data_IF_040860875544
#
_entry.id   IF_040860875544
#
_cell.length_a   1.000
_cell.length_b   1.000
_cell.length_c   1.000
_cell.angle_alpha   90.00
_cell.angle_beta   90.00
_cell.angle_gamma   90.00
#
_symmetry.space_group_name_H-M   'P 1'
#
loop_
_entity.id
_entity.type
_entity.pdbx_description
1 polymer ?
#
# COMPACT_ATOMS: atom_id res chain seq x y z
N UNK A 1 18.69 68.80 21.29
CA UNK A 1 19.09 68.46 19.47
C UNK A 1 19.80 67.45 19.17
N UNK A 2 19.25 66.14 19.56
CA UNK A 2 19.70 64.90 18.54
C UNK A 2 19.02 63.64 18.62
N UNK A 3 17.40 63.63 18.47
CA UNK A 3 16.74 62.76 18.12
C UNK A 3 17.08 61.98 17.06
N UNK A 4 17.46 62.38 15.65
CA UNK A 4 17.40 61.93 14.59
C UNK A 4 18.94 60.91 14.44
N UNK A 5 19.99 61.15 15.22
CA UNK A 5 20.69 60.49 15.29
C UNK A 5 20.71 59.24 15.75
N UNK A 6 19.64 59.58 16.85
CA UNK A 6 19.09 58.38 17.54
C UNK A 6 18.20 57.02 16.88
N UNK A 7 17.28 57.77 15.88
CA UNK A 7 16.31 57.47 15.07
C UNK A 7 17.26 56.24 13.14
N UNK A 8 18.21 56.50 13.67
CA UNK A 8 19.16 56.01 12.23
C UNK A 8 20.07 54.99 13.00
N UNK A 9 20.11 54.95 14.20
CA UNK A 9 20.69 53.56 15.12
C UNK A 9 19.53 52.63 14.82
N UNK A 10 18.55 52.95 15.51
CA UNK A 10 17.20 52.12 15.94
C UNK A 10 16.68 51.01 14.33
N UNK A 11 16.83 51.38 13.12
CA UNK A 11 16.62 50.96 12.11
C UNK A 11 17.73 50.07 12.02
N UNK A 12 18.85 49.60 12.66
CA UNK A 12 20.30 48.69 12.17
C UNK A 12 19.05 47.23 12.71
N UNK A 13 18.29 47.16 13.78
CA UNK A 13 17.28 45.77 13.89
C UNK A 13 16.44 45.49 13.03
N UNK A 14 15.29 46.82 12.65
CA UNK A 14 14.89 46.21 10.99
C UNK A 14 15.47 45.46 9.92
N UNK A 15 16.41 45.59 9.68
CA UNK A 15 17.04 45.01 8.52
C UNK A 15 17.48 43.48 8.70
N UNK A 16 17.60 43.09 9.85
CA UNK A 16 18.47 41.86 10.63
C UNK A 16 17.27 41.24 11.08
N UNK A 17 15.81 42.13 11.59
CA UNK A 17 14.75 41.01 11.34
C UNK A 17 13.58 40.61 10.46
N UNK A 18 13.98 41.71 9.06
CA UNK A 18 13.75 41.46 7.73
C UNK A 18 14.18 40.42 6.80
N UNK A 19 15.75 40.56 7.44
CA UNK A 19 16.45 38.99 6.49
C UNK A 19 16.32 37.68 7.19
N UNK A 20 15.57 37.75 8.58
CA UNK A 20 15.33 36.36 9.14
C UNK A 20 14.24 36.34 9.17
N UNK A 21 12.99 36.82 8.63
CA UNK A 21 11.50 36.58 8.83
C UNK A 21 11.59 36.18 6.47
N UNK A 22 12.91 36.74 5.96
CA UNK A 22 12.51 36.03 4.67
C UNK A 22 13.59 34.50 4.82
N UNK A 23 14.53 34.37 5.35
CA UNK A 23 14.81 33.04 5.49
C UNK A 23 13.68 32.26 6.29
N UNK A 24 13.23 32.54 7.19
CA UNK A 24 12.35 31.66 8.11
C UNK A 24 11.12 31.53 7.20
N UNK A 25 10.28 32.47 6.65
CA UNK A 25 9.43 31.83 5.67
C UNK A 25 10.01 30.97 4.76
N UNK A 26 11.05 30.92 3.93
CA UNK A 26 11.70 30.25 2.83
C UNK A 26 11.87 28.83 3.29
N UNK A 27 12.47 28.50 4.72
CA UNK A 27 13.11 27.06 5.32
C UNK A 27 11.67 26.80 5.80
N UNK A 28 10.50 27.68 6.17
CA UNK A 28 9.52 27.14 6.29
C UNK A 28 8.52 26.24 5.00
N UNK A 29 8.85 27.00 4.13
CA UNK A 29 7.73 26.08 2.79
C UNK A 29 8.76 25.28 2.13
N UNK A 30 10.18 25.31 2.79
CA UNK A 30 11.32 24.17 2.16
C UNK A 30 11.03 22.96 3.12
N UNK A 31 10.68 23.38 4.68
CA UNK A 31 10.43 21.95 5.75
C UNK A 31 8.98 21.54 5.09
N UNK A 32 7.62 22.35 4.82
CA UNK A 32 6.45 21.78 4.64
C UNK A 32 6.70 21.11 3.21
N UNK A 33 7.38 21.17 1.77
CA UNK A 33 7.70 20.36 0.96
C UNK A 33 8.49 19.15 1.19
N UNK A 34 9.79 19.42 1.68
CA UNK A 34 10.40 18.66 2.16
C UNK A 34 9.79 17.23 2.94
N UNK A 35 8.71 17.46 4.07
CA UNK A 35 8.25 16.39 4.63
C UNK A 35 6.86 16.05 3.89
N UNK A 36 6.49 16.84 3.06
CA UNK A 36 5.30 15.83 1.80
C UNK A 36 6.44 14.81 1.05
N UNK A 37 7.09 15.44 0.29
CA UNK A 37 7.92 14.30 -0.07
C UNK A 37 8.53 13.15 0.10
N UNK A 38 8.96 13.51 1.34
CA UNK A 38 9.38 12.13 2.35
C UNK A 38 8.09 11.20 2.82
N UNK A 39 6.96 12.22 3.05
CA UNK A 39 5.78 11.10 3.32
C UNK A 39 5.41 10.15 1.85
N UNK A 40 5.34 10.84 0.91
CA UNK A 40 4.85 10.61 -0.20
C UNK A 40 5.32 9.28 -0.78
N UNK A 41 7.37 8.96 -0.67
CA UNK A 41 7.99 8.32 -0.70
C UNK A 41 8.05 7.12 0.12
N UNK A 42 7.62 7.64 1.31
CA UNK A 42 7.54 5.87 2.58
C UNK A 42 6.04 5.52 2.25
N UNK A 43 5.16 6.31 1.99
CA UNK A 43 3.64 5.84 1.15
C UNK A 43 3.87 4.63 0.05
N UNK A 44 4.92 5.10 -1.04
CA UNK A 44 4.85 4.34 -2.09
C UNK A 44 5.89 2.92 -1.24
N UNK A 45 6.84 3.27 -0.87
CA UNK A 45 8.12 1.92 -0.56
C UNK A 45 6.82 1.22 0.13
N UNK A 46 6.05 1.74 1.52
CA UNK A 46 4.79 0.43 1.94
C UNK A 46 3.94 -0.10 0.96
N UNK A 47 3.56 0.66 0.02
CA UNK A 47 2.52 0.20 -1.16
C UNK A 47 3.02 -1.03 -1.76
N UNK A 48 4.36 -0.77 -2.40
CA UNK A 48 5.59 -2.05 -2.76
C UNK A 48 5.74 -3.27 -1.72
N UNK A 49 5.83 -2.73 -0.44
CA UNK A 49 5.81 -3.97 0.53
C UNK A 49 4.87 -4.57 0.47
N UNK A 50 3.20 -4.01 0.54
CA UNK A 50 2.12 -4.55 0.57
C UNK A 50 1.95 -5.32 -0.57
N UNK A 51 2.05 -4.74 -1.81
CA UNK A 51 2.06 -5.30 -3.20
C UNK A 51 2.93 -7.10 -2.78
N UNK A 52 4.23 -6.54 -2.78
CA UNK A 52 5.18 -7.58 -2.37
C UNK A 52 4.82 -9.20 -1.81
N UNK A 53 4.02 -8.58 -0.42
CA UNK A 53 3.62 -9.78 0.52
C UNK A 53 2.20 -10.97 0.14
N UNK A 54 1.66 -10.03 -0.77
CA UNK A 54 0.04 -10.39 -1.28
C UNK A 54 0.55 -10.90 -2.79
N UNK A 55 1.85 -11.14 -3.30
CA UNK A 55 2.37 -11.61 -4.03
C UNK A 55 3.34 -12.94 -3.95
N UNK A 56 3.17 -13.18 -2.42
CA UNK A 56 3.72 -14.29 -1.99
C UNK A 56 2.85 -15.77 -2.65
N UNK A 57 3.52 -16.92 -2.73
CA UNK A 57 3.06 -17.99 -2.81
C UNK A 57 2.71 -18.64 -1.73
N UNK A 58 1.26 -18.77 -1.62
CA UNK A 58 0.24 -19.06 -0.29
C UNK A 58 0.32 -20.64 -0.59
N UNK A 59 0.49 -21.35 -1.44
CA UNK A 59 0.51 -22.88 -1.76
C UNK A 59 1.30 -23.74 -1.20
N UNK A 60 0.60 -25.13 -0.79
CA UNK A 60 1.29 -25.75 0.05
C UNK A 60 0.80 -27.11 -0.37
N UNK A 61 1.51 -28.41 -0.43
CA UNK A 61 1.32 -29.71 -0.62
C UNK A 61 2.48 -30.76 0.38
N UNK A 62 1.90 -31.22 0.84
CA UNK A 62 2.19 -32.73 1.86
C UNK A 62 1.99 -34.11 1.38
N UNK A 63 2.73 -35.33 1.26
CA UNK A 63 1.98 -36.31 0.92
C UNK A 63 1.70 -36.82 2.60
N UNK A 64 0.49 -37.86 2.01
CA UNK A 64 -0.19 -39.17 3.33
C UNK A 64 1.17 -39.95 3.81
N UNK A 65 0.68 -41.03 4.96
CA UNK A 65 1.80 -41.63 5.36
C UNK A 65 1.12 -42.76 5.34
N UNK A 66 1.89 -44.16 4.92
CA UNK A 66 0.96 -45.61 4.96
C UNK A 66 1.56 -46.16 6.15
N UNK A 67 1.30 -47.34 6.34
CA UNK A 67 1.63 -48.38 7.29
C UNK A 67 1.15 -49.42 7.32
N UNK A 68 1.25 -50.48 7.99
CA UNK A 68 0.71 -52.06 7.94
C UNK A 68 -0.94 -52.40 7.91
N UNK A 69 -1.45 -51.38 9.07
CA UNK A 69 -2.73 -50.99 9.07
C UNK A 69 -3.28 -50.35 9.43
N UNK A 70 -2.16 -48.91 8.62
CA UNK A 70 -2.34 -47.25 9.66
C UNK A 70 -2.18 -46.69 7.79
N UNK A 71 -3.23 -45.71 8.15
CA UNK A 71 -3.09 -44.60 6.79
C UNK A 71 -3.54 -43.33 7.95
N UNK A 72 -2.36 -42.18 6.93
CA UNK A 72 -2.76 -40.57 7.35
C UNK A 72 -2.74 -39.93 5.65
N UNK A 73 -3.82 -39.49 5.65
CA UNK A 73 -4.02 -38.97 3.87
C UNK A 73 -3.04 -37.30 4.63
N UNK A 74 -2.11 -37.55 3.06
CA UNK A 74 -1.91 -35.92 2.81
C UNK A 74 -2.85 -34.97 2.69
N UNK A 75 -2.26 -33.51 2.26
CA UNK A 75 -3.14 -32.25 2.42
C UNK A 75 -2.38 -31.77 0.85
N UNK A 76 -3.35 -30.57 0.40
CA UNK A 76 -2.32 -30.04 -0.41
C UNK A 76 -3.55 -28.93 -0.80
N UNK A 77 -2.89 -27.32 -0.95
CA UNK A 77 -3.56 -26.25 -1.39
C UNK A 77 -3.12 -25.21 -2.42
N UNK A 78 -3.77 -24.71 -3.36
CA UNK A 78 -3.32 -24.17 -4.09
C UNK A 78 -4.04 -22.88 -4.62
N UNK A 79 -2.73 -22.05 -4.40
CA UNK A 79 -3.49 -20.03 -4.25
C UNK A 79 -3.74 -20.23 -5.78
N UNK A 80 -4.75 -19.78 -6.77
CA UNK A 80 -5.49 -19.46 -7.42
C UNK A 80 -4.73 -18.67 -8.12
N UNK A 81 -3.93 -17.35 -7.57
CA UNK A 81 -3.42 -16.38 -7.92
C UNK A 81 -2.24 -16.84 -8.41
N UNK A 82 -1.36 -18.12 -7.95
CA UNK A 82 -0.54 -18.67 -9.22
C UNK A 82 -1.27 -19.57 -9.81
N UNK A 83 -0.82 -19.11 -10.74
CA UNK A 83 -1.72 -19.59 -12.00
C UNK A 83 -1.00 -20.70 -12.64
N UNK A 84 -1.42 -22.01 -12.43
CA UNK A 84 -0.72 -23.46 -11.79
C UNK A 84 -0.26 -24.37 -12.64
N UNK A 85 0.61 -25.19 -12.66
CA UNK A 85 0.32 -26.50 -11.58
C UNK A 85 1.86 -26.67 -10.93
N UNK A 86 2.04 -26.48 -9.63
CA UNK A 86 2.80 -27.20 -8.81
C UNK A 86 2.64 -28.32 -9.33
N UNK A 87 3.83 -29.67 -9.43
CA UNK A 87 3.04 -31.10 -9.96
C UNK A 87 2.18 -31.56 -8.42
N UNK A 88 1.53 -31.78 -9.06
CA UNK A 88 0.31 -32.47 -8.24
C UNK A 88 1.08 -33.77 -8.14
N UNK A 89 1.61 -33.96 -7.05
CA UNK A 89 2.32 -35.50 -6.27
C UNK A 89 0.83 -36.93 -7.03
N UNK A 90 0.18 -36.64 -8.27
CA UNK A 90 -0.26 -37.65 -8.25
C UNK A 90 1.32 -38.91 -9.46
N UNK A 91 1.83 -39.85 -8.77
CA UNK A 91 3.12 -40.12 -9.30
C UNK A 91 3.19 -40.02 -10.34
N UNK A 92 4.09 -39.84 -11.08
CA UNK A 92 3.89 -39.91 -12.70
C UNK A 92 3.80 -41.19 -12.98
N UNK A 93 2.60 -41.64 -13.63
CA UNK A 93 2.85 -42.50 -14.16
C UNK A 93 4.43 -43.00 -15.49
N UNK A 94 5.00 -42.38 -15.97
CA UNK A 94 6.19 -42.28 -16.33
C UNK A 94 7.25 -41.02 -16.29
N UNK A 95 8.46 -41.44 -15.47
CA UNK A 95 9.24 -40.34 -14.82
C UNK A 95 10.26 -39.54 -15.91
N UNK A 96 9.44 -39.06 -17.10
CA UNK A 96 9.94 -38.31 -18.18
C UNK A 96 8.95 -36.96 -18.42
N UNK A 97 8.70 -36.23 -16.99
CA UNK A 97 7.73 -34.96 -17.69
C UNK A 97 9.01 -34.02 -17.21
N UNK A 98 8.85 -32.96 -18.27
CA UNK A 98 9.10 -31.24 -17.94
C UNK A 98 9.45 -30.83 -16.85
N UNK A 99 10.23 -30.22 -16.15
CA UNK A 99 9.88 -29.71 -15.18
C UNK A 99 9.69 -28.27 -15.74
N UNK A 100 8.50 -27.66 -15.67
CA UNK A 100 8.46 -26.32 -16.08
C UNK A 100 8.99 -25.28 -15.31
N UNK A 101 9.79 -24.49 -15.26
CA UNK A 101 10.15 -22.94 -14.82
C UNK A 101 9.24 -21.95 -14.30
N UNK A 102 8.81 -21.78 -13.25
CA UNK A 102 7.74 -20.68 -12.92
C UNK A 102 8.62 -19.36 -12.62
N UNK A 103 7.95 -18.47 -14.00
CA UNK A 103 8.84 -16.94 -13.70
C UNK A 103 7.69 -16.80 -12.43
N UNK A 104 7.77 -16.28 -11.79
CA UNK A 104 7.41 -15.01 -10.65
C UNK A 104 6.30 -14.26 -11.77
N UNK A 105 5.28 -13.87 -11.41
CA UNK A 105 4.72 -12.60 -12.37
C UNK A 105 5.56 -11.47 -11.68
N UNK A 106 6.25 -10.39 -12.78
CA UNK A 106 6.82 -9.05 -12.52
C UNK A 106 6.20 -8.20 -11.88
N UNK A 107 6.90 -7.29 -10.79
CA UNK A 107 6.52 -5.94 -10.11
C UNK A 107 5.46 -5.19 -11.61
N UNK A 108 5.82 -5.15 -12.79
CA UNK A 108 4.87 -4.44 -14.01
C UNK A 108 3.86 -5.03 -14.23
N UNK A 109 3.46 -6.15 -13.89
CA UNK A 109 2.18 -6.73 -14.21
C UNK A 109 0.60 -6.39 -13.42
N UNK A 110 0.92 -5.50 -12.46
CA UNK A 110 -0.14 -4.91 -11.32
C UNK A 110 0.17 -3.23 -11.52
N UNK A 111 0.19 -2.82 -12.54
CA UNK A 111 -0.41 -1.28 -13.25
C UNK A 111 -1.34 -1.15 -11.90
N UNK A 112 -1.60 -0.08 -11.17
CA UNK A 112 -2.62 0.82 -10.10
C UNK A 112 -3.74 1.01 -11.47
N UNK A 113 -4.67 0.54 -10.93
CA UNK A 113 -6.48 0.93 -11.56
C UNK A 113 -6.10 2.22 -10.30
N UNK A 114 -5.74 3.82 -11.11
CA UNK A 114 -5.77 4.67 -10.43
C UNK A 114 -6.95 4.99 -9.63
N UNK A 115 -6.36 5.49 -8.66
CA UNK A 115 -7.59 5.18 -7.16
C UNK A 115 -8.68 6.19 -7.39
N UNK A 116 -10.01 6.05 -8.19
CA UNK A 116 -10.91 7.10 -8.22
C UNK A 116 -11.21 7.81 -7.39
N UNK A 117 -11.04 9.29 -7.33
CA UNK A 117 -11.34 9.87 -6.41
C UNK A 117 -13.12 9.35 -5.43
N UNK A 118 -12.53 8.72 -4.17
CA UNK A 118 -13.57 8.14 -3.08
C UNK A 118 -14.74 9.48 -3.60
N UNK A 119 -15.36 9.34 -4.06
CA UNK A 119 -17.02 10.41 -4.25
C UNK A 119 -17.26 10.43 -3.00
N UNK A 120 -17.12 11.46 -2.08
CA UNK A 120 -17.70 11.22 -1.32
C UNK A 120 -19.64 10.96 -0.48
N UNK A 121 -19.66 10.16 0.40
CA UNK A 121 -21.16 9.27 0.50
C UNK A 121 -21.85 10.66 0.22
N UNK A 122 -22.55 10.45 -0.70
CA UNK A 122 -23.98 11.45 -0.98
C UNK A 122 -25.02 11.14 0.01
N UNK A 123 -24.74 12.47 0.73
CA UNK A 123 -26.00 12.00 1.85
C UNK A 123 -27.16 12.07 1.13
N UNK A 124 -27.66 10.66 1.43
CA UNK A 124 -29.62 10.83 0.53
C UNK A 124 -29.96 11.45 1.70
N UNK A 125 -30.62 12.49 1.70
CA UNK A 125 -31.70 13.64 1.95
C UNK A 125 -32.63 12.28 2.86
N UNK A 126 -32.97 12.35 3.89
CA UNK A 126 -34.09 11.36 5.11
C UNK A 126 -35.54 11.30 4.48
N UNK A 127 -35.98 12.31 3.42
CA UNK A 127 -37.01 12.26 2.81
C UNK A 127 -37.52 11.53 1.81
N UNK A 128 -37.28 9.90 1.74
CA UNK A 128 -37.53 9.17 1.11
C UNK A 128 -38.71 8.72 1.64
N UNK A 129 -40.19 8.24 1.54
CA UNK A 129 -41.10 7.36 1.36
C UNK A 129 -40.79 6.53 2.68
N UNK A 130 -41.51 6.02 3.69
CA UNK A 130 -41.28 5.11 4.67
C UNK A 130 -42.37 4.61 4.45
N UNK A 131 -41.25 3.19 3.89
CA UNK A 131 -42.57 1.81 3.45
C UNK A 131 -42.42 1.19 4.86
N UNK A 132 -43.90 1.05 5.32
CA UNK A 132 -44.17 0.49 6.33
C UNK A 132 -43.23 -1.14 5.91
N UNK A 133 -43.42 -1.52 6.96
CA UNK A 133 -42.67 -2.94 7.41
C UNK A 133 -43.55 -4.19 7.05
N UNK A 134 -43.66 -5.12 5.42
CA UNK A 134 -44.49 -5.76 6.01
C UNK A 134 -44.38 -7.17 6.84
N UNK A 135 -44.96 -6.63 7.75
CA UNK A 135 -45.22 -8.17 8.91
C UNK A 135 -45.08 -9.74 8.59
N UNK A 136 -43.90 -10.04 7.89
CA UNK A 136 -43.75 -11.75 7.56
C UNK A 136 -42.90 -12.32 8.72
N UNK A 137 -43.32 -13.34 8.83
CA UNK A 137 -43.15 -14.49 10.00
C UNK A 137 -41.88 -14.88 9.00
#
# INVERSE_FOLDING_TARGET
MCDLQQFWKDEAGSLISAELVLVGSLATVGAVVGLQEVSSAVNEELRDVSKAIRNLDQSYSYRGMSGCSSYTAGSCFVDPRVGTPIPQTTPPANPAAPETSHVMPTFSDFDDEPLSEVDAPVLESPDGPIIPADDKL
#
